data_IF_862166473161
#
_entry.id   IF_862166473161
#
_cell.length_a   1.000
_cell.length_b   1.000
_cell.length_c   1.000
_cell.angle_alpha   90.00
_cell.angle_beta   90.00
_cell.angle_gamma   90.00
#
_symmetry.space_group_name_H-M   'P 1'
#
loop_
_entity.id
_entity.type
_entity.pdbx_description
1 polymer ?
#
# COMPACT_ATOMS: atom_id res chain seq x y z
N UNK A 1 -30.68 -4.91 44.52
CA UNK A 1 -31.44 -5.48 43.57
C UNK A 1 -32.80 -5.91 43.39
N UNK A 2 -34.23 -4.84 43.65
CA UNK A 2 -35.24 -5.34 44.47
C UNK A 2 -35.88 -6.75 43.66
N UNK A 3 -36.22 -7.80 44.11
CA UNK A 3 -36.50 -9.06 43.38
C UNK A 3 -38.01 -8.71 43.49
N UNK A 4 -38.88 -8.51 41.93
CA UNK A 4 -40.33 -8.43 42.00
C UNK A 4 -41.21 -9.33 42.69
N UNK A 5 -41.83 -8.93 43.11
CA UNK A 5 -43.00 -10.07 43.71
C UNK A 5 -43.59 -10.80 42.59
N UNK A 6 -43.71 -11.70 42.75
CA UNK A 6 -44.54 -13.40 41.89
C UNK A 6 -45.81 -12.36 40.86
N UNK A 7 -46.46 -11.37 41.66
CA UNK A 7 -47.76 -10.75 41.03
C UNK A 7 -47.41 -9.79 40.05
N UNK A 8 -46.22 -9.41 40.11
CA UNK A 8 -45.77 -8.15 39.49
C UNK A 8 -44.91 -8.86 37.77
N UNK A 9 -44.52 -10.14 38.13
CA UNK A 9 -44.00 -10.96 37.44
C UNK A 9 -44.86 -11.53 36.14
N UNK A 10 -45.93 -12.11 36.90
CA UNK A 10 -47.45 -12.04 36.05
C UNK A 10 -47.89 -11.09 35.57
N UNK A 11 -48.06 -9.87 35.75
CA UNK A 11 -48.24 -9.45 35.21
C UNK A 11 -47.35 -8.60 34.29
N UNK A 12 -46.24 -8.38 34.67
CA UNK A 12 -44.97 -8.06 33.12
C UNK A 12 -45.45 -9.09 32.29
N UNK A 13 -45.46 -10.59 32.06
CA UNK A 13 -45.55 -11.13 31.37
C UNK A 13 -47.26 -11.02 30.77
N UNK A 14 -48.24 -10.96 31.55
CA UNK A 14 -49.65 -10.75 30.38
C UNK A 14 -49.84 -9.15 30.08
N UNK A 15 -48.57 -8.03 30.16
CA UNK A 15 -48.24 -7.11 29.64
C UNK A 15 -47.64 -7.31 28.19
N UNK A 16 -46.26 -8.11 28.65
CA UNK A 16 -45.72 -8.67 27.18
C UNK A 16 -46.72 -9.63 26.03
N UNK A 17 -47.36 -10.28 26.63
CA UNK A 17 -48.15 -10.77 26.00
C UNK A 17 -48.86 -10.40 25.00
N UNK A 18 -50.01 -9.74 25.79
CA UNK A 18 -50.76 -8.34 25.11
C UNK A 18 -49.97 -7.48 23.91
N UNK A 19 -49.02 -6.81 24.43
CA UNK A 19 -48.05 -6.08 23.75
C UNK A 19 -47.44 -7.01 22.04
N UNK A 20 -47.39 -7.89 22.42
CA UNK A 20 -47.17 -9.58 21.19
C UNK A 20 -48.27 -9.62 20.77
N UNK A 21 -49.29 -9.40 20.79
CA UNK A 21 -50.77 -10.30 20.31
C UNK A 21 -50.70 -8.40 19.23
N UNK A 22 -50.84 -7.24 19.85
CA UNK A 22 -51.49 -5.89 19.33
C UNK A 22 -49.89 -6.08 18.11
N UNK A 23 -48.92 -5.97 18.19
CA UNK A 23 -47.91 -6.01 17.67
C UNK A 23 -47.93 -7.00 16.21
N UNK A 24 -48.66 -7.98 16.35
CA UNK A 24 -48.92 -8.91 15.11
C UNK A 24 -50.33 -8.61 14.56
N UNK A 25 -51.23 -7.98 15.08
CA UNK A 25 -52.72 -7.46 14.32
C UNK A 25 -52.26 -6.23 13.98
N UNK A 26 -51.20 -4.70 14.34
CA UNK A 26 -50.96 -4.11 13.40
C UNK A 26 -50.07 -4.62 12.08
N UNK A 27 -49.17 -5.22 12.28
CA UNK A 27 -48.34 -6.46 11.08
C UNK A 27 -49.75 -7.11 9.92
N UNK A 28 -50.55 -7.58 10.72
CA UNK A 28 -51.78 -7.87 9.74
C UNK A 28 -52.67 -6.65 8.85
N UNK A 29 -52.97 -5.95 9.70
CA UNK A 29 -53.46 -4.59 8.73
C UNK A 29 -52.69 -4.08 7.99
N UNK A 30 -51.48 -3.53 8.08
CA UNK A 30 -50.37 -3.29 7.38
C UNK A 30 -50.25 -4.17 6.69
N UNK A 31 -50.06 -5.40 5.96
CA UNK A 31 -50.04 -6.06 5.16
C UNK A 31 -51.46 -5.91 4.17
N UNK A 32 -52.81 -6.27 4.85
CA UNK A 32 -53.60 -5.84 3.92
C UNK A 32 -53.83 -4.68 3.22
N UNK A 33 -53.45 -3.55 4.00
CA UNK A 33 -53.43 -2.60 3.12
C UNK A 33 -52.15 -2.09 2.13
N UNK A 34 -51.06 -2.95 1.93
CA UNK A 34 -49.74 -3.38 1.18
C UNK A 34 -50.28 -3.64 0.36
N UNK A 35 -50.73 -4.68 0.39
CA UNK A 35 -51.82 -5.67 -0.70
C UNK A 35 -52.45 -5.00 -1.47
N UNK A 36 -53.39 -4.83 -0.52
CA UNK A 36 -54.25 -3.31 -1.57
C UNK A 36 -53.69 -2.65 -2.42
N UNK A 37 -52.77 -1.53 -2.06
CA UNK A 37 -52.10 -0.92 -2.48
C UNK A 37 -50.80 -1.20 -3.93
N UNK A 38 -50.76 -2.55 -3.55
CA UNK A 38 -49.75 -3.13 -5.00
C UNK A 38 -50.84 -3.58 -5.97
N UNK A 39 -52.21 -4.02 -5.22
CA UNK A 39 -52.91 -4.30 -6.13
C UNK A 39 -53.70 -3.04 -6.86
N UNK A 40 -53.55 -1.97 -6.83
CA UNK A 40 -54.68 -1.01 -7.28
C UNK A 40 -53.30 0.06 -8.00
N UNK A 41 -52.02 0.12 -7.93
CA UNK A 41 -51.29 0.60 -8.93
C UNK A 41 -49.58 -0.03 -9.04
N UNK A 42 -49.32 -0.93 -8.56
CA UNK A 42 -47.99 -2.22 -8.63
C UNK A 42 -47.00 -0.58 -8.31
N UNK A 43 -47.36 0.25 -7.49
CA UNK A 43 -46.28 1.18 -7.52
C UNK A 43 -46.45 1.36 -5.52
N UNK A 44 -45.33 1.57 -4.96
CA UNK A 44 -45.06 1.84 -3.44
C UNK A 44 -45.03 3.39 -3.33
N UNK A 45 -45.75 3.42 -2.84
CA UNK A 45 -45.78 5.16 -2.11
C UNK A 45 -45.01 5.73 -1.31
N UNK A 46 -44.54 6.41 -1.19
CA UNK A 46 -43.73 7.05 0.14
C UNK A 46 -44.53 6.73 1.59
N UNK A 47 -45.69 6.90 1.51
CA UNK A 47 -46.63 6.27 2.83
C UNK A 47 -46.27 4.60 2.79
N UNK A 48 -46.28 4.19 1.89
CA UNK A 48 -46.47 2.46 1.51
C UNK A 48 -44.74 2.17 2.30
N UNK A 49 -44.31 3.13 1.90
CA UNK A 49 -42.44 2.59 2.51
C UNK A 49 -41.99 2.75 4.19
N UNK A 50 -42.92 4.03 4.27
CA UNK A 50 -42.51 4.21 5.70
C UNK A 50 -42.94 3.49 6.45
N UNK A 51 -44.43 2.77 6.07
CA UNK A 51 -44.99 1.41 6.98
C UNK A 51 -44.23 0.45 6.87
N UNK A 52 -43.64 0.49 5.76
CA UNK A 52 -42.57 -1.09 5.84
C UNK A 52 -41.39 -0.79 6.15
N UNK A 53 -40.71 0.29 6.56
CA UNK A 53 -39.59 0.86 7.34
C UNK A 53 -39.82 0.85 9.22
N UNK A 54 -41.11 1.13 9.68
CA UNK A 54 -41.60 1.03 11.12
C UNK A 54 -41.65 -0.43 11.37
N UNK A 55 -42.29 -1.23 10.61
CA UNK A 55 -42.63 -2.79 10.69
C UNK A 55 -41.36 -3.68 10.36
N UNK A 56 -40.22 -3.20 9.60
CA UNK A 56 -39.03 -4.01 9.54
C UNK A 56 -38.05 -3.50 10.79
N UNK A 57 -38.57 -2.49 11.66
CA UNK A 57 -37.62 -1.83 12.79
C UNK A 57 -38.18 -2.36 13.93
N UNK A 58 -39.28 -2.33 13.92
CA UNK A 58 -39.93 -2.42 15.22
C UNK A 58 -39.98 -4.69 15.25
N UNK A 59 -40.01 -4.76 13.96
CA UNK A 59 -39.99 -6.26 14.03
C UNK A 59 -41.14 -7.09 14.52
N UNK A 60 -42.53 -6.18 14.16
CA UNK A 60 -44.15 -6.99 14.17
C UNK A 60 -44.33 -7.70 13.24
N UNK A 61 -43.66 -7.83 12.42
CA UNK A 61 -43.81 -9.04 11.42
C UNK A 61 -43.53 -10.60 11.94
N UNK A 62 -42.32 -10.42 13.09
CA UNK A 62 -42.10 -11.78 13.55
C UNK A 62 -43.61 -12.65 14.16
N UNK A 63 -43.53 -13.94 13.86
CA UNK A 63 -44.97 -14.70 14.59
C UNK A 63 -45.98 -14.49 13.36
N UNK A 64 -45.96 -13.42 12.87
CA UNK A 64 -47.28 -13.17 11.63
C UNK A 64 -47.39 -14.55 10.88
N UNK A 65 -48.65 -14.97 11.21
CA UNK A 65 -49.45 -16.07 10.61
C UNK A 65 -50.32 -15.80 9.42
N UNK A 66 -49.89 -16.28 8.07
CA UNK A 66 -50.37 -15.87 6.63
C UNK A 66 -50.23 -16.69 5.93
N UNK A 67 -51.30 -16.44 4.99
CA UNK A 67 -51.09 -17.25 3.57
C UNK A 67 -50.89 -16.71 2.68
N UNK A 68 -49.50 -17.82 2.15
CA UNK A 68 -48.85 -17.22 1.05
C UNK A 68 -48.96 -18.73 0.20
N UNK A 69 -49.34 -18.11 -1.05
CA UNK A 69 -49.47 -19.26 -2.25
C UNK A 69 -50.60 -20.43 -2.05
N UNK A 70 -51.50 -20.56 -0.57
CA UNK A 70 -52.57 -21.33 -0.25
C UNK A 70 -51.94 -22.10 0.93
N UNK A 71 -50.90 -22.04 1.49
CA UNK A 71 -50.15 -22.44 2.69
C UNK A 71 -50.03 -21.49 3.80
N UNK A 72 -50.62 -21.83 5.22
CA UNK A 72 -50.43 -21.20 5.88
C UNK A 72 -48.48 -21.53 6.68
N UNK A 73 -48.32 -19.81 6.59
CA UNK A 73 -46.87 -19.36 6.74
C UNK A 73 -46.85 -18.42 8.48
N UNK A 74 -45.59 -19.10 9.12
CA UNK A 74 -45.03 -18.21 10.05
C UNK A 74 -44.18 -17.62 9.21
N UNK A 75 -44.36 -16.30 9.34
CA UNK A 75 -43.39 -15.45 9.16
C UNK A 75 -42.13 -15.01 10.18
N UNK A 76 -41.11 -15.49 9.79
CA UNK A 76 -40.05 -15.36 11.23
C UNK A 76 -38.59 -14.77 10.27
N UNK A 77 -38.98 -14.13 9.00
CA UNK A 77 -37.88 -13.12 8.42
C UNK A 77 -38.73 -11.94 7.55
N UNK A 78 -37.93 -11.13 7.60
CA UNK A 78 -38.02 -10.16 6.68
C UNK A 78 -38.62 -10.54 4.93
N UNK A 79 -37.84 -11.10 4.69
CA UNK A 79 -37.96 -11.87 3.05
C UNK A 79 -38.98 -11.83 3.55
N UNK A 80 -39.71 -12.99 4.22
CA UNK A 80 -40.75 -14.08 3.97
C UNK A 80 -42.10 -12.97 4.43
N UNK A 81 -42.19 -12.23 5.28
CA UNK A 81 -42.92 -10.73 5.18
C UNK A 81 -43.34 -10.31 3.72
N UNK A 82 -42.20 -9.68 3.21
CA UNK A 82 -42.28 -8.89 1.88
C UNK A 82 -42.76 -9.77 0.76
N UNK A 83 -42.18 -11.20 1.02
CA UNK A 83 -43.14 -11.75 0.11
C UNK A 83 -44.93 -12.37 0.50
N UNK A 84 -45.02 -12.26 1.27
CA UNK A 84 -46.26 -12.71 1.61
C UNK A 84 -47.26 -11.34 1.57
N UNK A 85 -46.53 -10.02 1.72
CA UNK A 85 -47.44 -8.82 1.00
C UNK A 85 -47.45 -8.57 -0.28
N UNK A 86 -46.74 -9.68 -1.25
CA UNK A 86 -46.75 -10.00 -2.93
C UNK A 86 -45.53 -9.00 -3.53
N UNK A 87 -44.66 -8.59 -2.73
CA UNK A 87 -43.44 -7.62 -2.89
C UNK A 87 -42.21 -7.96 -3.33
N UNK A 88 -41.68 -7.81 -4.18
CA UNK A 88 -40.15 -8.25 -4.44
C UNK A 88 -39.88 -7.35 -3.51
N UNK A 89 -38.86 -8.29 -2.39
CA UNK A 89 -37.38 -8.02 -1.45
C UNK A 89 -36.79 -7.21 -1.73
N UNK A 90 -36.15 -7.06 -3.74
CA UNK A 90 -35.07 -6.54 -3.59
C UNK A 90 -35.45 -5.18 -3.95
N UNK A 91 -36.92 -5.30 -4.53
CA UNK A 91 -37.25 -3.55 -4.76
C UNK A 91 -37.47 -3.03 -3.57
N UNK A 92 -38.18 -3.36 -2.27
CA UNK A 92 -38.73 -2.65 -1.32
C UNK A 92 -37.48 -3.06 -0.62
N UNK A 93 -36.33 -3.34 -0.59
CA UNK A 93 -34.62 -3.06 0.26
C UNK A 93 -34.55 -1.58 -0.56
N UNK A 94 -34.26 -1.45 -1.96
CA UNK A 94 -33.63 -0.13 -2.76
C UNK A 94 -34.80 0.73 -2.35
N UNK A 95 -35.91 0.49 -2.28
CA UNK A 95 -36.90 1.89 -2.48
C UNK A 95 -36.79 2.46 -0.76
N UNK A 96 -36.61 1.00 0.29
CA UNK A 96 -36.47 1.49 1.72
C UNK A 96 -34.94 2.58 1.87
N UNK A 97 -34.07 1.90 0.91
CA UNK A 97 -32.81 2.80 1.16
C UNK A 97 -32.46 3.92 0.11
N UNK A 98 -33.10 3.62 -0.54
CA UNK A 98 -33.75 5.24 -1.02
C UNK A 98 -34.17 6.56 -0.36
N UNK A 99 -35.66 6.04 0.29
CA UNK A 99 -36.21 6.95 1.18
C UNK A 99 -35.21 6.92 2.60
N UNK A 100 -34.43 6.21 2.99
CA UNK A 100 -33.44 6.48 3.89
C UNK A 100 -32.16 7.69 3.91
N UNK A 101 -31.51 7.83 2.23
CA UNK A 101 -30.50 8.46 1.99
C UNK A 101 -30.80 10.09 1.11
N UNK A 102 -32.16 9.79 0.63
CA UNK A 102 -32.74 10.89 -0.19
C UNK A 102 -33.88 12.01 0.98
N UNK A 103 -34.35 10.93 1.76
CA UNK A 103 -35.59 11.45 2.41
C UNK A 103 -36.97 11.49 1.45
N UNK A 104 -38.31 11.88 2.66
CA UNK A 104 -38.95 11.99 2.02
C UNK A 104 -39.65 12.54 1.06
N UNK A 105 -39.62 13.95 0.83
CA UNK A 105 -39.58 14.86 0.16
C UNK A 105 -39.29 14.70 -1.51
N UNK A 106 -37.74 14.61 -1.53
CA UNK A 106 -37.18 14.15 -2.74
C UNK A 106 -37.33 12.88 -3.25
N UNK A 107 -38.22 12.07 -2.52
CA UNK A 107 -38.20 10.67 -3.05
C UNK A 107 -39.89 10.94 -3.99
N UNK A 108 -40.85 11.68 -2.91
CA UNK A 108 -41.90 11.77 -3.97
C UNK A 108 -42.01 12.88 -5.25
N UNK A 109 -40.90 14.00 -5.19
CA UNK A 109 -40.60 14.47 -6.77
C UNK A 109 -40.35 13.60 -7.81
N UNK A 110 -39.32 13.17 -6.76
CA UNK A 110 -38.42 11.64 -7.95
C UNK A 110 -39.63 10.68 -8.73
N UNK A 111 -40.54 10.53 -7.69
CA UNK A 111 -41.42 9.78 -8.33
C UNK A 111 -42.40 10.67 -9.36
N UNK A 112 -42.93 11.71 -8.87
CA UNK A 112 -43.78 12.64 -9.83
C UNK A 112 -42.87 13.23 -10.99
N UNK A 113 -41.45 13.40 -11.47
CA UNK A 113 -40.99 13.43 -12.40
C UNK A 113 -40.50 12.34 -12.66
N UNK A 114 -41.00 11.07 -12.69
CA UNK A 114 -40.14 10.12 -13.00
C UNK A 114 -39.23 9.64 -13.08
N UNK A 115 -38.35 10.05 -12.51
CA UNK A 115 -37.02 9.54 -12.49
C UNK A 115 -36.97 7.55 -12.01
N UNK A 116 -35.89 7.10 -12.64
CA UNK A 116 -35.66 5.64 -12.94
C UNK A 116 -34.93 5.25 -11.70
N UNK A 117 -35.03 4.23 -11.75
CA UNK A 117 -33.64 3.73 -10.72
C UNK A 117 -32.47 4.01 -11.07
N UNK A 118 -32.07 3.86 -12.10
CA UNK A 118 -30.95 4.13 -12.64
C UNK A 118 -30.29 5.65 -12.24
N UNK A 119 -31.30 6.61 -12.33
CA UNK A 119 -30.14 8.33 -11.87
C UNK A 119 -30.19 7.79 -10.27
N UNK A 120 -31.48 7.55 -9.82
CA UNK A 120 -30.82 7.20 -8.10
C UNK A 120 -29.80 6.36 -8.06
N UNK A 121 -29.61 5.52 -8.91
CA UNK A 121 -28.42 4.57 -8.30
C UNK A 121 -27.25 5.64 -8.79
N UNK A 122 -27.02 6.75 -9.66
CA UNK A 122 -26.19 7.37 -9.45
C UNK A 122 -25.59 8.33 -8.66
N UNK A 123 -27.20 8.99 -8.46
CA UNK A 123 -27.15 9.81 -7.16
C UNK A 123 -26.82 9.58 -5.69
N UNK A 124 -26.83 7.66 -5.39
CA UNK A 124 -26.38 7.38 -4.36
C UNK A 124 -24.76 7.02 -4.40
N UNK A 125 -24.18 6.93 -5.45
CA UNK A 125 -22.94 6.79 -5.74
C UNK A 125 -22.20 8.01 -5.12
N UNK A 126 -22.81 9.25 -5.84
CA UNK A 126 -22.19 11.04 -5.09
C UNK A 126 -21.66 10.84 -3.73
N UNK A 127 -20.59 12.01 -3.74
CA UNK A 127 -19.95 12.29 -1.91
C UNK A 127 -21.79 12.74 -1.78
N UNK A 128 -21.78 13.45 -0.62
CA UNK A 128 -23.35 13.17 0.32
C UNK A 128 -23.30 15.22 0.07
N UNK A 129 -22.21 16.17 0.02
CA UNK A 129 -22.53 17.50 -0.53
C UNK A 129 -23.00 17.39 -1.73
N UNK A 130 -22.62 16.55 -2.83
CA UNK A 130 -22.88 17.10 -4.03
C UNK A 130 -24.48 16.38 -4.39
N UNK A 131 -24.63 15.21 -3.54
CA UNK A 131 -26.08 14.74 -3.43
C UNK A 131 -27.18 15.62 -2.55
N UNK A 132 -26.45 16.38 -1.59
CA UNK A 132 -27.57 17.13 -0.84
C UNK A 132 -27.81 18.24 -1.53
N UNK A 133 -27.17 18.97 -2.66
CA UNK A 133 -27.25 19.88 -3.41
C UNK A 133 -28.11 19.85 -4.38
N UNK A 134 -28.00 18.28 -4.38
CA UNK A 134 -29.30 18.34 -5.37
C UNK A 134 -30.56 17.66 -4.86
N UNK A 135 -30.52 17.32 -3.36
CA UNK A 135 -31.91 16.65 -3.21
C UNK A 135 -32.68 17.89 -2.48
N UNK A 136 -31.44 19.22 -1.77
CA UNK A 136 -32.67 20.37 -1.31
C UNK A 136 -32.66 21.00 -2.59
N UNK A 137 -32.74 20.87 -3.85
CA UNK A 137 -33.08 21.79 -4.98
C UNK A 137 -34.93 21.70 -4.73
N UNK A 138 -35.33 22.41 -5.64
CA UNK A 138 -36.89 22.91 -5.55
C UNK A 138 -36.98 22.08 -7.09
N UNK A 139 -37.69 21.35 -7.46
CA UNK A 139 -38.23 20.59 -8.92
C UNK A 139 -39.50 20.49 -9.11
N UNK A 140 -40.20 21.91 -8.70
CA UNK A 140 -41.74 21.98 -8.96
C UNK A 140 -42.59 21.97 -10.30
N UNK A 141 -41.33 22.02 -11.02
CA UNK A 141 -41.83 22.45 -12.61
C UNK A 141 -41.52 21.09 -13.78
N UNK A 142 -42.02 20.39 -14.57
CA UNK A 142 -41.71 18.99 -15.68
C UNK A 142 -40.43 20.00 -16.59
N UNK A 143 -40.20 20.84 -16.70
CA UNK A 143 -38.92 21.07 -17.68
C UNK A 143 -37.79 20.54 -16.39
N UNK A 144 -37.94 20.71 -14.96
CA UNK A 144 -36.72 20.28 -14.36
C UNK A 144 -36.28 18.59 -13.79
N UNK A 145 -37.05 17.82 -14.85
CA UNK A 145 -36.64 16.40 -14.94
C UNK A 145 -35.48 16.43 -15.74
N UNK A 146 -35.33 17.20 -17.28
CA UNK A 146 -34.11 17.08 -17.71
C UNK A 146 -32.65 17.60 -17.71
N UNK A 147 -32.83 18.48 -16.70
CA UNK A 147 -31.98 19.81 -16.10
C UNK A 147 -32.01 18.86 -14.80
N UNK A 148 -32.51 18.06 -14.15
CA UNK A 148 -31.79 16.97 -12.56
C UNK A 148 -30.80 15.98 -13.49
N UNK A 149 -31.38 15.10 -14.55
CA UNK A 149 -30.70 14.40 -15.05
C UNK A 149 -29.20 14.31 -15.67
N UNK A 150 -29.01 15.89 -16.26
CA UNK A 150 -28.10 16.59 -16.97
C UNK A 150 -26.97 16.72 -15.29
N UNK A 151 -27.70 17.54 -14.54
CA UNK A 151 -26.70 18.09 -13.07
C UNK A 151 -26.29 16.36 -12.53
N UNK A 152 -27.44 15.24 -12.37
CA UNK A 152 -26.60 14.04 -11.73
C UNK A 152 -25.63 13.30 -12.85
N UNK A 153 -25.78 13.59 -14.11
CA UNK A 153 -25.05 12.75 -15.08
C UNK A 153 -23.91 13.64 -14.80
N UNK A 154 -23.76 14.60 -15.45
CA UNK A 154 -22.41 15.76 -14.85
C UNK A 154 -21.50 15.69 -13.49
N UNK A 155 -22.30 15.70 -12.71
CA UNK A 155 -21.76 15.05 -11.19
C UNK A 155 -21.04 13.99 -11.35
N UNK A 156 -21.74 13.11 -11.40
CA UNK A 156 -21.75 11.69 -11.57
C UNK A 156 -19.82 11.26 -12.76
N UNK A 157 -20.26 11.69 -13.43
CA UNK A 157 -18.73 12.32 -14.80
C UNK A 157 -17.73 12.54 -13.79
N UNK A 158 -18.24 13.83 -13.30
CA UNK A 158 -16.79 14.79 -12.44
C UNK A 158 -15.92 13.51 -11.72
N UNK A 159 -17.27 13.38 -10.69
CA UNK A 159 -16.71 12.56 -9.52
C UNK A 159 -16.09 11.36 -9.75
N UNK A 160 -16.56 10.63 -11.02
CA UNK A 160 -16.20 9.64 -11.54
C UNK A 160 -14.06 9.24 -11.95
N UNK A 161 -14.38 10.41 -12.46
CA UNK A 161 -12.89 11.15 -13.21
C UNK A 161 -12.15 11.62 -11.48
N UNK A 162 -12.02 12.04 -10.78
CA UNK A 162 -11.79 12.78 -9.40
C UNK A 162 -11.27 11.08 -8.93
N UNK A 163 -12.35 10.38 -8.51
CA UNK A 163 -12.09 9.00 -8.05
C UNK A 163 -10.87 8.31 -8.84
N UNK A 164 -10.90 8.22 -9.85
CA UNK A 164 -10.06 7.11 -10.75
C UNK A 164 -8.21 8.06 -10.48
N UNK A 165 -8.73 9.65 -10.30
CA UNK A 165 -7.21 10.73 -10.03
C UNK A 165 -6.61 10.29 -9.42
N UNK A 166 -7.66 9.94 -7.81
CA UNK A 166 -7.24 9.75 -6.39
C UNK A 166 -6.66 8.28 -6.29
N UNK A 167 -7.33 7.44 -7.25
CA UNK A 167 -7.01 6.12 -6.99
C UNK A 167 -5.77 5.88 -7.97
N UNK A 168 -5.39 6.38 -8.73
CA UNK A 168 -3.91 6.85 -9.51
C UNK A 168 -3.16 7.33 -8.63
N UNK A 169 -3.22 8.54 -7.98
CA UNK A 169 -2.63 9.04 -6.51
C UNK A 169 -1.84 8.07 -5.57
N UNK A 170 -3.09 7.40 -5.25
CA UNK A 170 -2.69 6.73 -4.19
C UNK A 170 -2.02 5.14 -4.18
N UNK A 171 -2.12 4.78 -5.91
CA UNK A 171 -1.52 3.76 -6.39
C UNK A 171 0.08 4.14 -6.63
N UNK A 172 0.43 5.23 -7.01
CA UNK A 172 1.73 6.01 -7.16
C UNK A 172 2.26 6.40 -5.55
N UNK A 173 1.82 6.65 -5.13
CA UNK A 173 2.06 6.51 -3.43
C UNK A 173 3.12 5.55 -2.81
N UNK A 174 1.72 4.38 -3.31
CA UNK A 174 2.04 3.02 -2.63
C UNK A 174 3.60 2.95 -3.22
N UNK A 175 3.45 3.10 -4.40
CA UNK A 175 4.73 2.17 -5.11
C UNK A 175 5.69 2.87 -4.99
N UNK A 176 6.02 4.24 -4.82
CA UNK A 176 6.77 5.34 -3.94
C UNK A 176 7.14 4.69 -2.93
N UNK A 177 6.41 4.24 -1.59
CA UNK A 177 7.02 3.90 -0.75
C UNK A 177 7.24 2.61 -0.39
N UNK A 178 6.52 1.39 -1.29
CA UNK A 178 7.65 0.23 -1.05
C UNK A 178 8.69 0.51 -1.95
N UNK A 179 9.36 1.49 -2.49
CA UNK A 179 10.84 1.92 -3.07
C UNK A 179 11.43 2.09 -2.59
N UNK A 180 11.22 2.97 -1.41
CA UNK A 180 11.51 3.65 -0.70
C UNK A 180 11.87 2.60 0.41
N UNK A 181 11.50 1.75 0.83
CA UNK A 181 11.30 0.65 1.92
C UNK A 181 12.14 -0.36 1.51
N UNK A 182 12.74 -0.45 -0.10
CA UNK A 182 13.37 -1.14 -0.12
C UNK A 182 14.87 -0.48 0.00
N UNK A 183 15.08 0.22 -0.35
CA UNK A 183 15.96 1.37 -1.14
C UNK A 183 16.46 1.56 0.95
N UNK A 184 15.50 1.92 1.47
CA UNK A 184 16.00 1.76 3.80
C UNK A 184 16.94 0.42 3.75
N UNK A 185 16.21 -0.85 3.51
CA UNK A 185 16.45 -1.91 3.94
C UNK A 185 17.59 -2.11 3.30
N UNK A 186 18.10 -1.82 2.04
CA UNK A 186 19.65 -2.33 1.33
C UNK A 186 20.66 -1.35 2.30
N UNK A 187 20.32 0.01 2.57
CA UNK A 187 21.17 0.88 3.13
C UNK A 187 21.39 0.29 4.51
N UNK A 188 20.22 0.02 4.75
CA UNK A 188 20.36 -0.81 7.00
C UNK A 188 21.34 -1.99 6.57
N UNK A 189 21.31 -2.80 5.53
CA UNK A 189 21.91 -4.01 5.57
C UNK A 189 23.99 -3.95 5.41
N UNK A 190 23.92 -2.82 4.04
CA UNK A 190 25.14 -1.73 4.08
C UNK A 190 25.78 -1.65 5.45
N UNK A 191 25.22 -0.74 6.29
CA UNK A 191 25.32 -0.31 7.76
C UNK A 191 26.00 -1.25 8.31
N UNK A 192 25.17 -2.35 8.11
CA UNK A 192 25.13 -3.26 9.23
C UNK A 192 26.66 -4.18 9.10
N UNK A 193 26.86 -4.37 7.77
CA UNK A 193 28.10 -5.38 7.20
C UNK A 193 28.85 -4.14 7.59
N UNK A 194 28.97 -2.99 6.87
CA UNK A 194 30.47 -1.73 7.35
C UNK A 194 30.35 -1.94 8.95
N UNK A 195 29.73 -1.71 10.29
CA UNK A 195 29.38 -1.65 11.41
C UNK A 195 30.18 -3.11 11.91
N UNK A 196 29.96 -4.05 11.14
CA UNK A 196 30.99 -5.35 11.56
C UNK A 196 32.04 -5.64 10.80
N UNK A 197 32.56 -5.45 9.80
CA UNK A 197 33.81 -4.68 9.26
C UNK A 197 34.89 -3.92 10.16
N UNK A 198 33.60 -3.03 10.71
CA UNK A 198 34.64 -1.50 11.48
C UNK A 198 34.98 -3.10 12.65
N UNK A 199 34.00 -3.34 13.03
CA UNK A 199 34.39 -3.80 14.50
C UNK A 199 35.62 -5.16 14.88
N UNK A 200 35.27 -5.64 13.67
CA UNK A 200 36.38 -6.70 13.84
C UNK A 200 38.05 -6.42 13.43
N UNK A 201 37.76 -5.05 12.15
CA UNK A 201 39.03 -4.38 12.43
C UNK A 201 39.81 -3.61 13.47
N UNK A 202 39.01 -3.23 14.25
CA UNK A 202 39.05 -2.47 15.84
C UNK A 202 39.50 -3.99 16.44
N UNK A 203 39.14 -4.88 16.52
CA UNK A 203 39.02 -5.85 17.54
C UNK A 203 40.54 -6.29 16.85
N UNK A 204 41.11 -6.54 15.47
CA UNK A 204 42.21 -7.03 15.11
C UNK A 204 43.38 -6.13 15.70
N UNK A 205 43.20 -4.86 15.68
CA UNK A 205 44.06 -4.09 15.88
C UNK A 205 44.00 -3.99 17.16
N UNK A 206 43.27 -4.07 18.31
CA UNK A 206 43.38 -4.52 19.97
C UNK A 206 44.13 -6.00 20.13
N UNK A 207 44.15 -6.75 19.65
CA UNK A 207 44.27 -8.28 20.00
C UNK A 207 45.95 -8.46 19.33
N UNK A 208 46.42 -7.65 18.73
CA UNK A 208 47.55 -7.93 18.28
C UNK A 208 48.83 -7.83 19.13
N UNK A 209 49.81 -8.43 18.67
CA UNK A 209 50.85 -8.62 19.90
C UNK A 209 51.97 -7.68 18.45
N UNK A 210 52.77 -7.21 19.22
CA UNK A 210 53.89 -6.75 18.44
C UNK A 210 54.39 -7.33 17.39
N UNK A 211 54.87 -8.71 17.50
CA UNK A 211 55.36 -9.32 16.79
C UNK A 211 54.25 -9.55 15.51
N UNK A 212 53.03 -10.00 15.44
CA UNK A 212 51.41 -10.05 14.70
C UNK A 212 51.77 -8.64 14.16
N UNK A 213 51.94 -7.54 14.35
CA UNK A 213 51.44 -6.27 13.99
C UNK A 213 52.90 -6.04 12.86
N UNK A 214 53.93 -6.42 13.28
CA UNK A 214 55.01 -6.57 12.41
C UNK A 214 55.01 -7.10 11.20
N UNK A 215 54.41 -8.30 11.49
CA UNK A 215 53.88 -9.53 10.53
C UNK A 215 52.92 -9.05 8.92
N UNK A 216 51.60 -8.30 9.64
CA UNK A 216 50.88 -7.63 8.81
C UNK A 216 51.89 -6.59 8.00
N UNK A 217 52.43 -5.59 8.72
CA UNK A 217 53.22 -4.62 8.03
C UNK A 217 54.16 -5.17 7.43
N UNK A 218 54.87 -6.16 7.35
CA UNK A 218 55.80 -7.22 6.49
C UNK A 218 55.14 -7.05 5.20
N UNK A 219 53.64 -8.16 5.27
CA UNK A 219 52.97 -7.95 4.30
C UNK A 219 52.39 -7.43 3.53
N UNK A 220 51.61 -6.25 3.78
CA UNK A 220 51.57 -5.11 3.13
C UNK A 220 52.78 -4.37 2.24
N UNK A 221 53.52 -4.33 2.78
CA UNK A 221 54.93 -4.09 2.12
C UNK A 221 55.36 -4.67 1.15
N UNK A 222 55.13 -6.45 1.48
CA UNK A 222 55.50 -7.01 0.25
C UNK A 222 54.23 -6.99 -1.02
N UNK A 223 52.88 -6.64 -0.31
CA UNK A 223 51.73 -6.12 -1.50
C UNK A 223 52.36 -5.15 -2.52
N UNK A 224 52.78 -4.65 -1.79
CA UNK A 224 53.30 -2.92 -2.41
C UNK A 224 54.67 -3.03 -3.26
N UNK A 225 55.50 -3.71 -3.05
CA UNK A 225 57.04 -4.43 -3.64
C UNK A 225 56.68 -4.97 -4.75
N UNK A 226 55.70 -6.04 -4.50
CA UNK A 226 54.96 -6.81 -5.83
C UNK A 226 54.34 -6.01 -6.47
N UNK A 227 53.54 -5.34 -6.48
CA UNK A 227 52.81 -4.08 -7.20
C UNK A 227 54.06 -2.87 -7.81
N UNK A 228 54.85 -2.32 -7.53
CA UNK A 228 55.57 -2.04 -7.70
C UNK A 228 56.90 -2.36 -9.14
N UNK A 229 57.14 -3.91 -8.79
CA UNK A 229 57.99 -4.91 -9.28
C UNK A 229 56.93 -4.90 -10.76
N UNK A 230 55.73 -5.67 -10.45
CA UNK A 230 55.06 -5.74 -11.76
C UNK A 230 55.20 -4.28 -12.51
N UNK A 231 55.08 -3.12 -12.22
CA UNK A 231 54.72 -2.00 -13.09
C UNK A 231 56.07 -1.92 -13.80
N UNK A 232 57.34 -2.16 -13.01
CA UNK A 232 58.90 -1.99 -13.77
C UNK A 232 58.92 -2.85 -14.35
N UNK A 233 58.81 -4.07 -14.42
CA UNK A 233 58.65 -5.03 -15.33
C UNK A 233 57.61 -5.18 -16.61
N UNK A 234 56.60 -4.86 -16.47
CA UNK A 234 55.09 -4.56 -17.18
C UNK A 234 55.03 -3.50 -17.78
N UNK A 235 55.04 -2.75 -17.43
CA UNK A 235 54.60 -1.39 -18.29
C UNK A 235 56.07 -0.53 -18.87
N UNK A 236 57.11 -0.50 -17.86
CA UNK A 236 57.85 0.18 -18.08
C UNK A 236 58.54 -0.32 -19.09
N UNK A 237 59.45 -1.50 -18.94
CA UNK A 237 59.62 -2.56 -20.11
C UNK A 237 58.67 -2.24 -21.51
N UNK A 238 57.73 -2.28 -21.33
CA UNK A 238 56.48 -2.23 -22.86
C UNK A 238 56.78 -0.77 -23.52
N UNK A 239 56.84 0.32 -22.72
CA UNK A 239 57.15 1.83 -22.65
C UNK A 239 58.79 1.97 -23.19
N UNK A 240 59.68 1.31 -23.02
CA UNK A 240 60.65 0.85 -23.42
C UNK A 240 60.98 0.33 -24.98
N UNK A 241 60.17 -0.79 -24.62
CA UNK A 241 60.31 -1.58 -26.04
C UNK A 241 59.84 -0.47 -27.54
N UNK A 242 58.84 0.11 -27.25
CA UNK A 242 58.02 1.01 -27.93
C UNK A 242 58.66 2.32 -28.21
N UNK A 243 59.54 3.03 -27.08
CA UNK A 243 60.40 3.77 -27.55
C UNK A 243 61.75 3.49 -28.64
N UNK A 244 62.12 2.28 -28.40
CA UNK A 244 63.25 1.53 -29.14
C UNK A 244 62.54 1.50 -30.54
N UNK A 245 61.37 0.97 -30.93
CA UNK A 245 61.28 0.52 -31.89
C UNK A 245 60.32 2.15 -32.99
N UNK A 246 60.35 3.19 -32.28
CA UNK A 246 60.26 4.54 -32.70
C UNK A 246 61.28 4.87 -33.28
N UNK A 247 62.48 4.60 -32.09
CA UNK A 247 63.78 4.76 -32.75
C UNK A 247 64.20 4.27 -34.13
N UNK A 248 64.03 3.26 -34.37
CA UNK A 248 64.23 2.48 -35.13
C UNK A 248 63.55 2.99 -36.57
N UNK A 249 62.36 3.20 -36.44
CA UNK A 249 61.65 4.12 -37.39
C UNK A 249 61.63 4.93 -37.91
N UNK A 250 62.26 6.17 -37.05
CA UNK A 250 61.83 7.75 -37.21
C UNK A 250 63.47 8.03 -37.46
N UNK A 251 64.77 7.20 -36.87
CA UNK A 251 65.98 8.16 -36.74
C UNK A 251 66.34 8.59 -35.58
N UNK A 252 65.51 9.10 -34.46
CA UNK A 252 65.44 9.86 -33.58
C UNK A 252 65.77 8.47 -32.00
N UNK A 253 67.02 9.15 -31.21
CA UNK A 253 67.36 8.09 -30.82
C UNK A 253 66.89 8.72 -29.68
N UNK A 254 66.33 7.82 -28.79
CA UNK A 254 65.79 7.74 -27.11
C UNK A 254 66.63 7.57 -26.18
N UNK A 255 67.34 6.78 -26.24
CA UNK A 255 68.52 6.07 -25.20
C UNK A 255 68.69 7.15 -24.22
N UNK A 256 69.16 8.30 -24.47
CA UNK A 256 69.36 9.16 -23.32
C UNK A 256 67.85 9.49 -22.66
N UNK A 257 66.97 9.70 -23.08
CA UNK A 257 66.03 9.68 -21.90
C UNK A 257 65.53 8.44 -21.43
N UNK A 258 65.64 7.60 -21.92
CA UNK A 258 65.32 5.89 -21.22
C UNK A 258 66.91 6.01 -20.05
N UNK A 259 67.93 5.76 -20.11
CA UNK A 259 68.76 6.86 -19.30
C UNK A 259 68.47 7.74 -17.89
N UNK A 260 67.72 8.25 -18.28
CA UNK A 260 67.26 9.35 -17.65
C UNK A 260 66.50 8.68 -16.30
N UNK A 261 65.27 7.78 -17.02
CA UNK A 261 64.13 7.26 -16.12
C UNK A 261 64.79 6.44 -15.19
N UNK A 262 66.01 5.61 -15.94
CA UNK A 262 66.94 4.42 -14.99
C UNK A 262 67.36 4.97 -13.93
N UNK A 263 68.01 6.61 -14.26
CA UNK A 263 68.51 6.86 -13.37
C UNK A 263 67.65 7.51 -12.23
N UNK A 264 66.14 8.42 -12.58
CA UNK A 264 65.52 8.44 -11.50
C UNK A 264 65.30 7.49 -10.33
N UNK A 265 64.86 5.93 -10.91
CA UNK A 265 64.34 4.95 -10.51
C UNK A 265 65.52 4.64 -9.84
N UNK A 266 67.13 4.51 -9.95
CA UNK A 266 68.09 4.37 -8.84
C UNK A 266 68.46 5.44 -7.64
N UNK A 267 67.46 6.82 -8.19
CA UNK A 267 67.54 8.14 -7.05
C UNK A 267 66.63 7.47 -5.94
N UNK A 268 65.02 6.91 -6.60
CA UNK A 268 64.62 6.78 -5.59
C UNK A 268 65.53 5.39 -5.04
N UNK A 269 65.32 4.32 -5.40
CA UNK A 269 66.46 3.12 -4.53
C UNK A 269 67.10 3.98 -3.62
N UNK A 270 68.37 4.78 -3.75
CA UNK A 270 69.18 5.12 -2.93
C UNK A 270 68.72 6.25 -1.92
N UNK A 271 67.83 6.82 -2.26
CA UNK A 271 66.94 8.04 -1.42
C UNK A 271 66.49 6.80 0.27
N UNK A 272 65.55 5.58 -0.27
CA UNK A 272 64.82 4.68 0.15
C UNK A 272 65.89 3.84 1.26
N UNK A 273 67.57 3.76 0.85
CA UNK A 273 68.45 3.34 1.51
C UNK A 273 68.79 4.26 2.34
N UNK A 274 69.20 5.12 2.02
CA UNK A 274 69.92 6.44 3.13
C UNK A 274 68.36 6.42 4.17
N UNK A 275 67.71 6.54 4.14
CA UNK A 275 66.71 7.14 4.75
C UNK A 275 66.93 6.11 5.97
N UNK A 276 66.59 4.36 5.77
CA UNK A 276 66.68 3.68 6.55
C UNK A 276 67.64 3.22 6.63
N UNK A 277 68.62 3.51 6.68
CA UNK A 277 70.58 3.09 6.57
C UNK A 277 70.34 1.32 6.52
N UNK A 278 69.79 1.08 5.14
CA UNK A 278 69.63 -0.17 4.64
C UNK A 278 70.80 -0.66 3.67
N UNK A 279 71.84 -1.55 4.13
CA UNK A 279 72.91 -2.27 3.07
C UNK A 279 72.75 -2.33 1.65
N UNK A 280 73.52 -2.56 0.94
CA UNK A 280 73.43 -2.77 -0.45
C UNK A 280 72.92 -4.43 -0.51
N UNK A 281 73.83 -5.15 0.14
CA UNK A 281 73.14 -6.58 0.48
C UNK A 281 72.35 -7.17 1.53
N UNK A 282 71.47 -7.34 2.20
CA UNK A 282 71.04 -8.02 3.01
C UNK A 282 72.23 -8.75 3.72
N UNK A 283 73.10 -8.24 4.87
CA UNK A 283 73.58 -8.25 5.98
C UNK A 283 73.44 -9.29 7.13
N UNK A 284 71.77 -9.09 7.97
CA UNK A 284 71.52 -9.86 8.53
C UNK A 284 72.19 -11.45 9.13
N UNK A 285 71.23 -12.37 10.48
CA UNK A 285 71.82 -13.57 10.52
C UNK A 285 70.30 -14.01 9.96
N UNK A 286 69.29 -12.84 10.15
CA UNK A 286 67.77 -13.61 9.83
C UNK A 286 67.59 -13.65 8.31
N UNK A 287 68.48 -13.63 7.44
CA UNK A 287 68.54 -13.98 5.74
C UNK A 287 67.96 -15.05 5.62
N UNK A 288 66.68 -15.29 4.55
CA UNK A 288 65.81 -15.64 4.07
C UNK A 288 66.43 -16.99 3.43
N UNK A 289 66.20 -17.26 3.06
CA UNK A 289 66.69 -18.97 2.53
C UNK A 289 67.05 -18.72 0.90
N UNK A 290 66.50 -18.02 0.05
CA UNK A 290 66.75 -17.76 -1.19
C UNK A 290 67.70 -16.74 -1.15
N UNK A 291 68.35 -15.60 -0.38
CA UNK A 291 69.43 -14.79 -0.07
C UNK A 291 70.54 -15.05 0.81
N UNK A 292 70.73 -16.25 0.98
CA UNK A 292 71.71 -16.67 1.71
C UNK A 292 72.53 -17.08 0.60
N UNK A 293 73.86 -16.46 0.32
CA UNK A 293 74.95 -17.21 -0.51
C UNK A 293 75.18 -19.15 -0.65
N UNK A 294 75.11 -18.98 -1.31
CA UNK A 294 75.12 -20.85 -1.97
C UNK A 294 76.69 -21.31 -1.68
N UNK A 295 77.58 -20.29 -1.08
CA UNK A 295 79.32 -20.63 -1.29
C UNK A 295 79.83 -21.21 0.18
N UNK A 296 79.42 -22.66 0.40
CA UNK A 296 80.49 -23.41 1.18
C UNK A 296 81.91 -23.86 -0.10
#
# INVERSE_FOLDING_TARGET
MSELTLSQEQNAVALAAKAMTQDIAEAHEAMGMLKAFNFVGKLLTVGSLKILADIKETKKYKGLVTYVDGKLLTVGSWEQYVTACGLGVKKVDEDLRNLTVFGEDFLETSQRLGLGYREMRKLRQLPEAARAEIVEADYSEATDKEELIEKIEDLTAKHAKEKAELEAKLKRKSDDYDAQAKVLANKNAQIDRLDTELAKKTKAIETQTPDQRGGQLREETTQISYKAEAILRGQVWQAFEALAKHSEETSIDHRQFMSGVLAEYQLILSELQQHFQLDDSPSGSDLPEWARDDTE
#
